data_IF_494422970385
#
_entry.id   IF_494422970385
#
_cell.length_a   1.000
_cell.length_b   1.000
_cell.length_c   1.000
_cell.angle_alpha   90.00
_cell.angle_beta   90.00
_cell.angle_gamma   90.00
#
_symmetry.space_group_name_H-M   'P 1'
#
loop_
_entity.id
_entity.type
_entity.pdbx_description
1 polymer ?
#
# COMPACT_ATOMS: atom_id res chain seq x y z
N UNK A 1 -41.94 76.15 18.99
CA UNK A 1 -40.29 76.31 18.67
C UNK A 1 -39.21 76.07 19.91
N UNK A 2 -38.60 75.01 20.04
CA UNK A 2 -37.80 74.26 21.15
C UNK A 2 -36.51 74.47 20.47
N UNK A 3 -35.65 74.84 20.88
CA UNK A 3 -34.62 74.54 19.50
C UNK A 3 -33.36 73.40 20.36
N UNK A 4 -33.06 72.76 19.58
CA UNK A 4 -32.40 71.82 20.06
C UNK A 4 -30.73 72.39 19.84
N UNK A 5 -30.09 72.32 20.85
CA UNK A 5 -28.58 72.49 20.88
C UNK A 5 -27.79 71.23 20.77
N UNK A 6 -26.24 72.17 19.99
CA UNK A 6 -25.39 71.00 18.77
C UNK A 6 -24.73 70.15 20.05
N UNK A 7 -24.71 69.18 20.79
CA UNK A 7 -24.37 68.33 21.28
C UNK A 7 -22.72 68.19 20.68
N UNK A 8 -21.77 68.66 22.02
CA UNK A 8 -20.03 68.51 21.40
C UNK A 8 -19.89 67.25 21.03
N UNK A 9 -18.77 67.03 19.65
CA UNK A 9 -18.30 65.60 19.31
C UNK A 9 -18.07 64.80 20.61
N UNK A 10 -17.38 65.57 21.39
CA UNK A 10 -16.77 65.27 23.24
C UNK A 10 -17.92 64.44 23.49
N UNK A 11 -19.25 64.95 23.99
CA UNK A 11 -20.01 64.31 24.42
C UNK A 11 -20.38 63.26 24.35
N UNK A 12 -20.35 62.79 23.03
CA UNK A 12 -21.04 61.50 22.27
C UNK A 12 -19.63 60.29 22.02
N UNK A 13 -18.31 61.33 22.39
CA UNK A 13 -17.46 60.37 22.28
C UNK A 13 -16.96 59.58 23.91
N UNK A 14 -17.20 60.26 25.24
CA UNK A 14 -17.32 59.73 26.71
C UNK A 14 -18.43 59.13 26.69
N UNK A 15 -19.78 59.01 26.20
CA UNK A 15 -20.80 58.48 26.28
C UNK A 15 -20.34 57.47 25.44
N UNK A 16 -19.59 57.18 24.59
CA UNK A 16 -19.45 55.80 23.46
C UNK A 16 -18.50 55.12 24.62
N UNK A 17 -17.27 56.10 25.10
CA UNK A 17 -16.33 55.21 26.37
C UNK A 17 -17.04 54.41 27.16
N UNK A 18 -18.02 55.24 28.19
CA UNK A 18 -18.38 54.68 28.77
C UNK A 18 -19.54 53.73 28.86
N UNK A 19 -20.27 53.54 27.64
CA UNK A 19 -20.85 51.94 27.20
C UNK A 19 -20.57 50.84 26.89
N UNK A 20 -19.17 50.73 26.34
CA UNK A 20 -18.02 50.30 25.71
C UNK A 20 -17.40 49.17 26.76
N UNK A 21 -17.85 49.09 28.17
CA UNK A 21 -17.70 48.11 28.70
C UNK A 21 -18.63 46.95 28.85
N UNK A 22 -18.72 45.53 28.00
CA UNK A 22 -19.25 44.69 28.35
C UNK A 22 -19.75 43.65 29.47
N UNK A 23 -21.25 44.35 29.72
CA UNK A 23 -21.61 43.76 30.43
C UNK A 23 -21.15 42.18 30.13
N UNK A 24 -20.42 41.27 31.15
CA UNK A 24 -19.75 39.84 30.67
C UNK A 24 -20.27 39.89 32.22
N UNK A 25 -21.85 39.36 32.43
CA UNK A 25 -23.01 38.66 33.37
C UNK A 25 -22.12 37.75 34.06
N UNK A 26 -20.79 38.00 35.05
CA UNK A 26 -20.70 36.59 35.68
C UNK A 26 -21.89 36.59 36.86
N UNK A 27 -22.86 35.51 36.34
CA UNK A 27 -23.34 34.59 36.91
C UNK A 27 -22.52 34.02 38.25
N UNK A 28 -23.58 34.15 39.51
CA UNK A 28 -22.70 34.32 41.01
C UNK A 28 -21.70 32.86 41.16
N UNK A 29 -20.80 33.59 41.45
CA UNK A 29 -19.68 32.54 41.61
C UNK A 29 -20.00 32.05 43.47
N UNK A 30 -20.56 30.99 43.01
CA UNK A 30 -20.96 30.19 44.34
C UNK A 30 -20.86 28.62 44.08
N UNK A 31 -19.55 28.27 44.62
CA UNK A 31 -19.18 26.89 45.17
C UNK A 31 -19.22 26.32 43.45
N UNK A 32 -18.71 26.39 42.69
CA UNK A 32 -18.27 25.73 41.58
C UNK A 32 -16.86 25.62 41.12
N UNK A 33 -15.94 25.83 42.40
CA UNK A 33 -14.19 25.44 42.31
C UNK A 33 -14.22 24.42 42.17
N UNK A 34 -14.71 23.13 42.53
CA UNK A 34 -14.37 22.14 42.52
C UNK A 34 -15.30 21.40 41.08
N UNK A 35 -16.19 21.24 40.56
CA UNK A 35 -17.22 20.87 39.59
C UNK A 35 -16.15 21.21 38.22
N UNK A 36 -15.93 22.27 38.00
CA UNK A 36 -14.76 22.50 36.63
C UNK A 36 -13.46 21.80 36.81
N UNK A 37 -12.85 21.65 37.83
CA UNK A 37 -11.84 20.25 37.98
C UNK A 37 -12.23 18.98 37.42
N UNK A 38 -13.14 18.71 37.98
CA UNK A 38 -13.79 17.55 37.60
C UNK A 38 -14.13 17.01 36.20
N UNK A 39 -14.47 18.18 36.12
CA UNK A 39 -14.93 17.92 34.14
C UNK A 39 -13.92 18.59 33.50
N UNK A 40 -12.86 18.85 34.08
CA UNK A 40 -11.45 18.84 33.24
C UNK A 40 -10.54 17.20 32.82
N UNK A 41 -10.59 16.77 34.30
CA UNK A 41 -10.04 15.71 34.29
C UNK A 41 -10.81 14.60 33.61
N UNK A 42 -12.18 14.56 33.60
CA UNK A 42 -12.70 13.79 32.87
C UNK A 42 -12.52 13.95 31.27
N UNK A 43 -12.53 15.31 30.97
CA UNK A 43 -12.51 15.38 29.51
C UNK A 43 -10.82 15.21 29.30
N UNK A 44 -9.88 15.23 30.03
CA UNK A 44 -8.52 15.01 29.64
C UNK A 44 -8.32 13.52 29.65
N UNK A 45 -8.74 12.85 30.49
CA UNK A 45 -9.01 11.09 30.52
C UNK A 45 -9.46 10.52 29.18
N UNK A 46 -10.94 11.12 28.68
CA UNK A 46 -11.60 10.55 27.47
C UNK A 46 -10.73 10.84 26.12
N UNK A 47 -10.20 12.18 26.16
CA UNK A 47 -8.94 12.64 25.32
C UNK A 47 -8.14 11.67 25.22
N UNK A 48 -7.24 11.18 26.20
CA UNK A 48 -6.43 10.39 26.11
C UNK A 48 -6.57 8.51 26.15
N UNK A 49 -8.18 8.18 26.11
CA UNK A 49 -8.68 7.26 25.32
C UNK A 49 -8.38 7.04 24.55
N UNK A 50 -9.02 8.40 23.29
CA UNK A 50 -9.45 8.34 22.54
C UNK A 50 -7.67 8.68 21.82
N UNK A 51 -6.97 8.84 22.08
CA UNK A 51 -5.59 9.22 21.71
C UNK A 51 -4.96 8.19 21.64
N UNK A 52 -5.05 7.23 22.72
CA UNK A 52 -4.66 5.97 22.82
C UNK A 52 -5.14 5.30 21.71
N UNK A 53 -6.49 4.66 21.40
CA UNK A 53 -7.03 3.74 20.65
C UNK A 53 -6.43 4.46 19.01
N UNK A 54 -6.20 5.46 18.81
CA UNK A 54 -5.59 6.23 17.30
C UNK A 54 -4.55 5.86 17.40
N UNK A 55 -3.66 5.73 18.43
CA UNK A 55 -2.21 5.34 18.01
C UNK A 55 -2.32 3.99 17.97
N UNK A 56 -2.97 2.88 18.44
CA UNK A 56 -3.11 1.80 18.24
C UNK A 56 -3.92 1.13 17.06
N UNK A 57 -4.59 1.87 16.20
CA UNK A 57 -4.71 1.82 14.95
C UNK A 57 -3.76 2.11 13.94
N UNK A 58 -3.15 2.86 13.88
CA UNK A 58 -2.47 3.58 12.93
C UNK A 58 -1.02 2.31 13.12
N UNK A 59 -0.77 1.70 13.77
CA UNK A 59 0.41 0.81 14.27
C UNK A 59 -0.28 -0.53 13.27
N UNK A 60 -1.55 -1.18 13.54
CA UNK A 60 -2.47 -1.85 12.88
C UNK A 60 -1.99 -1.87 11.16
N UNK A 61 -2.57 -0.23 10.61
CA UNK A 61 -2.44 -0.28 9.24
C UNK A 61 -0.92 -0.09 8.70
N UNK A 62 0.15 0.67 9.21
CA UNK A 62 1.51 0.22 8.99
C UNK A 62 1.66 -1.23 9.11
N UNK A 63 1.38 -2.13 10.15
CA UNK A 63 1.23 -3.46 9.64
C UNK A 63 1.08 -4.37 8.55
N UNK A 64 -0.30 -3.61 8.06
CA UNK A 64 -1.22 -4.01 6.83
C UNK A 64 -0.22 -3.60 5.46
N UNK A 65 0.38 -2.63 6.02
CA UNK A 65 0.85 -1.98 4.75
C UNK A 65 2.45 -2.62 4.60
N UNK A 66 2.65 -2.64 5.50
CA UNK A 66 4.07 -3.25 5.31
C UNK A 66 4.10 -4.76 5.03
N UNK A 67 2.99 -5.49 4.98
CA UNK A 67 2.47 -6.85 4.61
C UNK A 67 2.67 -7.16 3.18
N UNK A 68 1.13 -5.95 2.95
CA UNK A 68 0.51 -6.20 1.68
C UNK A 68 1.60 -5.83 0.41
N UNK A 69 2.85 -4.22 1.18
CA UNK A 69 4.40 -4.03 -0.02
C UNK A 69 4.94 -5.24 0.06
N UNK A 70 5.16 -6.05 1.01
CA UNK A 70 6.52 -7.58 1.00
C UNK A 70 5.59 -8.38 -0.16
N UNK A 71 4.39 -8.81 -0.02
CA UNK A 71 3.43 -9.46 -1.04
C UNK A 71 3.47 -9.04 -2.50
N UNK A 72 3.31 -7.91 -2.48
CA UNK A 72 3.40 -6.92 -3.99
C UNK A 72 4.55 -7.43 -4.25
N UNK A 73 6.25 -7.13 -3.77
CA UNK A 73 6.93 -7.15 -4.60
C UNK A 73 7.16 -8.52 -4.48
N UNK A 74 7.07 -9.62 -3.45
CA UNK A 74 6.95 -11.21 -3.90
C UNK A 74 6.39 -11.49 -5.32
N UNK A 75 5.58 -10.59 -5.48
CA UNK A 75 4.61 -11.23 -7.00
C UNK A 75 5.25 -10.76 -7.65
N UNK A 76 5.36 -9.29 -8.17
CA UNK A 76 6.27 -8.88 -9.04
C UNK A 76 7.60 -9.75 -10.05
N UNK A 77 8.63 -10.22 -8.36
CA UNK A 77 9.68 -11.09 -8.75
C UNK A 77 8.96 -11.90 -9.34
N UNK A 78 7.74 -12.75 -8.76
CA UNK A 78 7.60 -14.05 -9.44
C UNK A 78 7.16 -13.98 -11.02
N UNK A 79 6.64 -12.96 -11.04
CA UNK A 79 5.91 -13.00 -12.66
C UNK A 79 6.73 -12.40 -13.30
N UNK A 80 7.77 -11.38 -13.13
CA UNK A 80 9.11 -11.35 -13.95
C UNK A 80 10.19 -12.41 -14.15
N UNK A 81 9.88 -13.78 -13.43
CA UNK A 81 10.53 -14.75 -13.27
C UNK A 81 10.04 -15.68 -14.72
N UNK A 82 8.45 -15.44 -14.75
CA UNK A 82 7.53 -16.20 -15.61
C UNK A 82 8.12 -15.49 -17.08
N UNK A 83 8.39 -13.85 -17.11
CA UNK A 83 8.36 -13.37 -18.01
C UNK A 83 9.89 -14.03 -19.04
N UNK A 84 11.03 -13.87 -18.11
CA UNK A 84 12.24 -14.11 -18.12
C UNK A 84 12.26 -15.83 -18.48
N UNK A 85 11.58 -16.65 -18.33
CA UNK A 85 11.61 -17.77 -18.78
C UNK A 85 10.50 -17.91 -20.40
N UNK A 86 9.77 -16.92 -20.26
CA UNK A 86 9.45 -16.71 -21.94
C UNK A 86 9.68 -16.27 -22.63
N UNK A 87 11.35 -15.21 -22.28
CA UNK A 87 12.12 -15.01 -23.28
C UNK A 87 13.14 -15.95 -23.40
N UNK A 88 13.23 -16.97 -22.57
CA UNK A 88 13.99 -18.24 -23.09
C UNK A 88 13.54 -19.42 -24.16
N UNK A 89 12.00 -19.34 -24.05
CA UNK A 89 11.59 -20.31 -24.72
C UNK A 89 11.36 -19.55 -26.36
N UNK A 90 10.90 -18.42 -26.10
CA UNK A 90 10.74 -17.71 -27.43
C UNK A 90 12.02 -17.93 -28.72
N UNK A 91 13.43 -18.24 -27.78
CA UNK A 91 14.52 -18.08 -28.66
C UNK A 91 14.74 -19.54 -29.07
N UNK A 92 13.83 -20.27 -29.18
CA UNK A 92 13.89 -21.67 -29.96
C UNK A 92 14.44 -22.65 -29.15
N UNK A 93 15.86 -22.93 -29.03
CA UNK A 93 17.05 -23.47 -28.69
C UNK A 93 16.98 -24.11 -27.07
N UNK A 94 16.38 -23.34 -26.16
CA UNK A 94 15.77 -23.75 -24.87
C UNK A 94 14.71 -24.98 -24.91
N UNK A 95 13.79 -24.90 -26.04
CA UNK A 95 13.13 -25.83 -26.53
C UNK A 95 13.62 -27.57 -26.57
N UNK A 96 14.82 -27.66 -27.54
CA UNK A 96 15.57 -28.84 -27.46
C UNK A 96 16.77 -29.50 -26.28
N UNK A 97 16.99 -28.00 -25.64
CA UNK A 97 18.21 -28.46 -25.05
C UNK A 97 17.18 -28.50 -23.35
N UNK A 98 15.94 -28.39 -22.98
CA UNK A 98 15.83 -28.06 -21.80
C UNK A 98 14.93 -29.79 -21.71
N UNK A 99 15.21 -30.27 -20.43
CA UNK A 99 15.19 -31.35 -19.84
C UNK A 99 13.35 -31.37 -19.93
N UNK A 100 12.87 -32.41 -19.57
CA UNK A 100 11.14 -32.63 -19.33
C UNK A 100 11.32 -32.39 -18.19
N UNK A 101 12.26 -31.71 -16.59
CA UNK A 101 11.75 -31.36 -15.99
C UNK A 101 12.96 -30.20 -15.40
N UNK A 102 12.95 -29.35 -15.27
CA UNK A 102 14.45 -28.15 -14.51
C UNK A 102 14.00 -27.06 -13.53
N UNK A 103 15.26 -26.70 -13.00
CA UNK A 103 14.91 -25.50 -12.12
C UNK A 103 15.97 -24.72 -12.60
N UNK A 104 15.87 -23.26 -12.60
CA UNK A 104 16.55 -22.50 -12.31
C UNK A 104 16.25 -21.36 -11.18
N UNK A 105 17.53 -21.93 -10.43
CA UNK A 105 17.75 -21.37 -8.84
C UNK A 105 18.47 -19.87 -8.66
N UNK A 106 18.03 -18.98 -8.23
CA UNK A 106 18.10 -17.82 -7.53
C UNK A 106 18.62 -16.69 -9.14
N UNK A 107 17.35 -16.32 -9.78
CA UNK A 107 17.90 -15.34 -11.13
C UNK A 107 16.97 -14.04 -10.09
N UNK A 108 17.83 -13.35 -10.60
CA UNK A 108 17.62 -11.70 -10.12
C UNK A 108 16.77 -10.71 -10.53
N UNK A 109 15.94 -10.38 -10.19
CA UNK A 109 14.87 -9.42 -11.03
C UNK A 109 14.52 -8.02 -10.19
N UNK A 110 15.30 -7.37 -10.68
CA UNK A 110 14.93 -5.91 -9.75
C UNK A 110 15.38 -5.52 -8.64
N UNK A 111 16.38 -6.71 -8.04
CA UNK A 111 17.72 -6.64 -7.16
C UNK A 111 16.78 -7.85 -5.67
N UNK A 112 15.57 -8.46 -6.43
CA UNK A 112 14.76 -9.60 -5.49
C UNK A 112 15.13 -10.82 -5.99
N UNK A 113 15.41 -12.39 -5.55
CA UNK A 113 15.56 -13.59 -6.51
C UNK A 113 14.34 -14.18 -6.30
N UNK A 114 14.20 -14.38 -7.52
CA UNK A 114 12.83 -15.53 -7.85
C UNK A 114 13.82 -17.11 -8.02
N UNK A 115 12.92 -18.64 -7.72
CA UNK A 115 13.47 -19.41 -8.16
C UNK A 115 12.42 -20.19 -9.20
N UNK A 116 12.61 -20.26 -10.41
CA UNK A 116 12.08 -21.32 -11.40
C UNK A 116 12.02 -22.95 -11.49
N UNK A 117 10.77 -23.22 -11.50
CA UNK A 117 10.71 -24.65 -11.84
C UNK A 117 9.86 -24.90 -13.02
N UNK A 118 10.50 -25.73 -13.93
CA UNK A 118 9.21 -25.95 -15.29
C UNK A 118 9.41 -27.29 -15.61
N UNK A 119 8.57 -28.00 -15.83
CA UNK A 119 7.72 -29.49 -16.44
C UNK A 119 7.55 -29.32 -18.02
N UNK A 120 8.09 -29.61 -19.05
CA UNK A 120 7.82 -29.60 -20.39
C UNK A 120 7.01 -30.90 -20.52
N UNK A 121 6.13 -30.94 -21.10
CA UNK A 121 5.05 -32.05 -21.91
C UNK A 121 5.20 -31.93 -22.73
N UNK A 122 6.14 -32.58 -24.00
CA UNK A 122 6.06 -32.82 -25.43
C UNK A 122 4.71 -33.30 -26.40
N UNK A 123 4.10 -32.56 -26.67
CA UNK A 123 2.67 -32.56 -27.40
C UNK A 123 3.14 -32.80 -28.75
N UNK A 124 3.36 -33.90 -29.15
CA UNK A 124 3.31 -35.06 -30.79
C UNK A 124 1.98 -33.92 -31.71
N UNK A 125 2.04 -32.65 -32.22
CA UNK A 125 0.86 -32.50 -33.37
C UNK A 125 1.06 -33.19 -34.13
N UNK A 126 -0.29 -33.67 -34.50
CA UNK A 126 -0.40 -33.97 -35.87
C UNK A 126 -0.71 -32.88 -37.01
N UNK A 127 -0.01 -33.27 -38.56
CA UNK A 127 -0.60 -32.19 -39.50
C UNK A 127 -0.35 -30.59 -39.18
N UNK A 128 -0.31 -30.09 -38.38
CA UNK A 128 -0.08 -28.61 -37.91
C UNK A 128 1.16 -28.16 -36.91
N UNK A 129 2.13 -29.17 -36.91
CA UNK A 129 3.57 -28.72 -36.15
C UNK A 129 3.52 -29.20 -34.48
N UNK A 130 4.69 -29.65 -34.20
CA UNK A 130 4.28 -29.90 -32.79
C UNK A 130 4.95 -29.15 -32.04
N UNK A 131 3.93 -28.92 -31.00
CA UNK A 131 4.07 -27.78 -29.73
C UNK A 131 4.58 -28.03 -28.42
N UNK A 132 5.41 -27.47 -28.11
CA UNK A 132 5.90 -27.54 -26.54
C UNK A 132 5.03 -26.98 -25.40
N UNK A 133 4.53 -27.85 -24.26
CA UNK A 133 4.04 -27.44 -23.51
C UNK A 133 4.48 -27.43 -21.95
N UNK A 134 4.75 -25.50 -21.58
CA UNK A 134 5.83 -25.44 -20.36
C UNK A 134 4.71 -25.59 -19.15
N UNK A 135 4.26 -26.27 -18.06
CA UNK A 135 4.27 -25.71 -16.73
C UNK A 135 5.04 -25.52 -16.24
N UNK A 136 5.38 -23.88 -15.55
CA UNK A 136 6.22 -23.00 -15.24
C UNK A 136 5.45 -22.42 -14.03
N UNK A 137 6.63 -22.80 -12.87
CA UNK A 137 6.30 -22.72 -11.39
C UNK A 137 7.22 -21.73 -10.95
N UNK A 138 6.73 -19.73 -10.82
CA UNK A 138 7.75 -18.96 -10.50
C UNK A 138 7.72 -18.91 -8.99
N UNK A 139 8.88 -19.08 -8.43
CA UNK A 139 9.16 -18.52 -6.48
C UNK A 139 9.93 -17.16 -6.38
N UNK A 140 8.78 -16.36 -6.39
CA UNK A 140 9.26 -15.12 -6.15
C UNK A 140 9.47 -14.52 -4.37
N UNK A 141 10.81 -14.10 -4.35
CA UNK A 141 11.03 -14.02 -2.53
C UNK A 141 11.23 -12.37 -2.00
N UNK A 142 10.42 -11.68 -1.36
CA UNK A 142 11.10 -10.55 -0.93
C UNK A 142 12.48 -10.55 -0.43
N UNK A 143 13.18 -9.34 -0.68
CA UNK A 143 14.32 -9.24 0.50
C UNK A 143 14.41 -9.27 2.14
N UNK A 144 15.01 -9.78 2.53
CA UNK A 144 15.35 -9.93 3.89
C UNK A 144 15.11 -8.08 4.22
N UNK A 145 14.78 -8.12 5.46
CA UNK A 145 13.75 -8.88 6.88
C UNK A 145 12.83 -9.31 6.64
N UNK A 146 11.91 -8.98 5.70
CA UNK A 146 10.68 -9.35 5.41
C UNK A 146 10.39 -10.72 4.39
N UNK A 147 10.01 -12.06 5.04
CA UNK A 147 9.80 -13.10 4.32
C UNK A 147 8.77 -14.01 3.82
N UNK A 148 8.20 -12.69 2.96
CA UNK A 148 7.02 -12.94 2.07
C UNK A 148 7.37 -13.77 1.06
N UNK A 149 7.08 -15.16 0.49
CA UNK A 149 7.17 -15.69 -0.80
C UNK A 149 5.77 -15.79 -1.11
N UNK A 150 5.57 -15.85 -2.58
CA UNK A 150 4.41 -15.81 -3.40
C UNK A 150 4.83 -16.70 -4.71
N UNK A 151 4.02 -17.86 -4.64
CA UNK A 151 4.36 -18.59 -6.13
C UNK A 151 2.71 -18.58 -7.19
N UNK A 152 3.87 -18.12 -8.51
CA UNK A 152 2.89 -17.50 -9.67
C UNK A 152 3.17 -19.23 -10.17
N UNK A 153 2.42 -19.85 -10.76
CA UNK A 153 2.09 -21.24 -12.22
C UNK A 153 1.70 -20.27 -13.20
N UNK A 154 2.15 -20.68 -14.42
CA UNK A 154 2.07 -20.52 -16.06
C UNK A 154 2.14 -21.40 -17.05
N UNK A 155 1.18 -21.52 -18.01
CA UNK A 155 1.36 -22.50 -18.90
C UNK A 155 1.45 -22.10 -19.89
N UNK A 156 2.93 -22.29 -20.58
CA UNK A 156 3.52 -21.44 -21.77
C UNK A 156 3.79 -22.47 -22.84
N UNK A 157 3.33 -22.06 -23.87
CA UNK A 157 2.74 -22.90 -25.13
C UNK A 157 4.02 -22.18 -26.33
N UNK A 158 5.15 -22.92 -26.66
CA UNK A 158 5.71 -22.68 -27.88
C UNK A 158 5.74 -23.59 -29.05
N UNK A 159 5.50 -22.77 -30.28
CA UNK A 159 5.74 -23.84 -31.41
C UNK A 159 7.32 -24.70 -31.46
N UNK A 160 7.52 -25.80 -31.73
CA UNK A 160 8.88 -26.75 -31.91
C UNK A 160 8.99 -26.46 -33.32
N UNK A 161 10.08 -25.25 -33.76
CA UNK A 161 10.34 -25.52 -35.19
C UNK A 161 11.31 -26.41 -35.72
N UNK A 162 11.21 -27.16 -36.31
CA UNK A 162 12.20 -27.76 -37.02
C UNK A 162 12.66 -27.52 -37.66
N UNK A 163 14.25 -27.50 -37.44
CA UNK A 163 15.42 -27.50 -37.88
C UNK A 163 15.60 -27.15 -39.38
N UNK A 164 15.50 -26.02 -39.84
CA UNK A 164 15.28 -25.99 -41.68
C UNK A 164 16.40 -26.09 -42.25
N UNK A 165 16.88 -27.28 -42.34
CA UNK A 165 18.31 -27.65 -43.39
C UNK A 165 18.99 -28.38 -42.94
N UNK A 166 18.69 -29.84 -42.70
CA UNK A 166 19.64 -31.05 -43.38
C UNK A 166 19.30 -31.82 -44.53
N UNK A 167 19.70 -31.52 -45.67
CA UNK A 167 19.51 -32.56 -46.94
C UNK A 167 19.22 -33.89 -45.80
#
# INVERSE_FOLDING_TARGET
>A
MRTLKPQTIKDLSEKCRSERMRKVESCPLRNERGIAFVIAMIMLLVLTLIGVGSVGMTTFENNIAGNERVYNLSFYTADGGIENFRGRISGGEFIYTAKNTGSLDEINIGGNTCKISYAKTASSGGAGGSLAIFKVTSEGRAPFPSQGKVVVESILEAPMHTPEGYN
#
